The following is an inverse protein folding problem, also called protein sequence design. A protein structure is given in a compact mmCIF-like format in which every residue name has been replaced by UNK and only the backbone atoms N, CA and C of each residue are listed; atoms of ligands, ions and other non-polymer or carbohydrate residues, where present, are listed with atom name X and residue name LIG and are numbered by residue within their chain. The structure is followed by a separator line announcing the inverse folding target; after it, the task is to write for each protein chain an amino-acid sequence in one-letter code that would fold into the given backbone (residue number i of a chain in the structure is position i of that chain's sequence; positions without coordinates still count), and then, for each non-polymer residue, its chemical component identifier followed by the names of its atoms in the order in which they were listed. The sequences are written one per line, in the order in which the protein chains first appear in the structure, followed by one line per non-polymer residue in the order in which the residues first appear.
data_IF_559309379269
#
_entry.id   IF_559309379269
#
_cell.length_a   1.000
_cell.length_b   1.000
_cell.length_c   1.000
_cell.angle_alpha   90.00
_cell.angle_beta   90.00
_cell.angle_gamma   90.00
#
_symmetry.space_group_name_H-M   'P 1'
#
loop_
_entity.id
_entity.type
_entity.pdbx_description
1 polymer ?
#
# COMPACT_ATOMS: atom_id res chain seq x y z
N UNK A 1 -1.85 9.15 -6.83
CA UNK A 1 -2.46 10.64 -6.69
C UNK A 1 -2.06 11.70 -6.08
N UNK A 2 -0.99 12.93 -5.58
CA UNK A 2 -0.77 13.22 -4.38
C UNK A 2 -2.65 13.54 -3.89
N UNK A 3 -2.48 13.61 -2.38
CA UNK A 3 -3.73 13.92 -1.52
C UNK A 3 -4.76 12.92 -1.84
N UNK A 4 -4.70 11.55 -2.39
CA UNK A 4 -5.98 10.95 -2.60
C UNK A 4 -6.30 9.90 -1.40
N UNK A 5 -5.22 10.01 0.03
CA UNK A 5 -5.03 8.96 1.01
C UNK A 5 -4.00 7.74 0.34
N UNK A 6 -3.65 7.48 -0.69
CA UNK A 6 -2.92 6.15 -1.35
C UNK A 6 -1.89 6.20 -0.66
N UNK A 7 -0.73 7.10 -0.01
CA UNK A 7 0.43 6.96 0.25
C UNK A 7 0.44 6.65 1.66
N UNK A 8 -0.58 6.97 2.30
CA UNK A 8 -0.73 6.84 4.08
C UNK A 8 -1.72 5.04 4.17
N UNK A 9 -2.60 4.59 2.70
CA UNK A 9 -2.66 2.94 2.71
C UNK A 9 -1.51 2.29 2.76
N UNK A 10 -0.58 2.82 1.33
CA UNK A 10 0.49 1.70 1.04
C UNK A 10 1.50 2.06 2.18
N UNK A 11 1.42 3.13 2.80
CA UNK A 11 2.51 2.88 4.48
C UNK A 11 2.02 2.05 5.44
N UNK A 12 0.94 1.86 5.50
CA UNK A 12 0.01 1.02 6.34
C UNK A 12 0.44 -0.25 5.73
N UNK A 13 0.00 -0.57 4.86
CA UNK A 13 0.75 -1.99 4.38
C UNK A 13 1.97 -2.47 4.62
N UNK A 14 2.76 -1.41 4.36
CA UNK A 14 4.70 -1.84 4.40
C UNK A 14 4.92 -1.78 6.01
N UNK A 15 4.18 -1.05 6.85
CA UNK A 15 4.20 -1.23 8.43
C UNK A 15 3.73 -2.24 8.68
N UNK A 16 2.36 -3.32 8.14
CA UNK A 16 2.00 -4.22 8.80
C UNK A 16 3.01 -5.37 7.91
N UNK A 17 3.46 -5.70 6.43
CA UNK A 17 4.57 -5.95 6.61
C UNK A 17 5.72 -6.50 7.53
N UNK A 18 6.11 -5.23 7.86
CA UNK A 18 7.59 -4.86 8.96
C UNK A 18 6.76 -5.42 10.28
N UNK A 19 6.17 -4.81 10.56
CA UNK A 19 5.10 -5.67 11.96
C UNK A 19 5.01 -7.33 12.03
N UNK A 20 4.66 -7.81 11.13
CA UNK A 20 4.62 -9.46 10.79
C UNK A 20 6.13 -9.82 10.48
N UNK A 21 7.35 -9.41 11.20
CA UNK A 21 8.42 -9.59 10.83
C UNK A 21 9.50 -9.57 9.64
N UNK A 22 8.99 -9.01 8.32
CA UNK A 22 9.42 -9.63 7.36
C UNK A 22 10.07 -8.29 6.96
N UNK A 23 11.38 -8.19 6.13
CA UNK A 23 11.70 -7.06 5.95
C UNK A 23 11.67 -5.68 4.95
N UNK A 24 11.21 -4.82 4.44
CA UNK A 24 10.73 -4.65 3.80
C UNK A 24 11.35 -2.77 3.42
N UNK A 25 11.35 -2.53 2.14
CA UNK A 25 11.65 -0.96 2.24
C UNK A 25 10.75 -0.58 1.06
N UNK A 26 9.59 0.16 2.08
CA UNK A 26 8.61 1.56 1.45
C UNK A 26 9.25 2.89 0.42
N UNK A 27 9.34 2.92 -0.48
CA UNK A 27 8.97 4.28 -1.43
C UNK A 27 8.45 4.77 -1.93
N UNK A 28 8.27 6.33 -1.60
CA UNK A 28 7.36 6.87 -2.77
C UNK A 28 8.41 7.47 -3.88
N UNK A 29 7.70 7.29 -5.07
CA UNK A 29 8.06 8.14 -5.86
C UNK A 29 7.36 9.17 -7.03
N UNK A 30 7.76 10.12 -6.81
CA UNK A 30 7.15 11.35 -7.30
C UNK A 30 7.94 12.25 -8.46
N UNK A 31 7.39 12.91 -9.71
CA UNK A 31 8.49 13.48 -10.38
C UNK A 31 8.41 14.97 -9.69
N UNK A 32 9.37 15.32 -10.26
CA UNK A 32 10.29 16.86 -9.64
C UNK A 32 9.11 17.73 -9.80
N UNK A 33 8.26 17.52 -10.51
CA UNK A 33 7.02 18.67 -11.02
C UNK A 33 5.50 18.22 -9.97
N UNK A 34 5.31 19.33 -9.16
CA UNK A 34 4.68 18.75 -7.96
C UNK A 34 3.45 18.65 -8.58
N UNK A 35 2.79 18.64 -9.72
CA UNK A 35 1.13 18.89 -9.85
C UNK A 35 0.93 17.90 -11.35
N UNK A 36 0.30 17.50 -11.43
CA UNK A 36 -0.64 16.76 -12.31
C UNK A 36 0.06 15.47 -12.93
N UNK A 37 1.31 15.07 -12.43
CA UNK A 37 1.72 13.81 -12.69
C UNK A 37 1.69 12.95 -12.07
N UNK A 38 1.48 11.71 -12.97
CA UNK A 38 1.60 10.31 -11.94
C UNK A 38 2.22 9.91 -10.75
N UNK A 39 2.13 9.42 -9.69
CA UNK A 39 3.05 8.82 -8.43
C UNK A 39 2.76 7.40 -8.38
N UNK A 40 3.98 6.72 -7.88
CA UNK A 40 4.19 5.92 -7.42
C UNK A 40 4.75 5.77 -5.90
N UNK A 41 4.38 4.38 -5.25
CA UNK A 41 4.06 3.91 -3.94
C UNK A 41 5.26 2.07 -4.00
N UNK A 42 6.15 2.41 -4.35
CA UNK A 42 7.03 0.83 -4.21
C UNK A 42 7.28 0.65 -3.35
N UNK A 43 6.92 -0.86 -2.64
CA UNK A 43 6.93 -1.67 -1.74
C UNK A 43 8.00 -2.53 -1.93
N UNK A 44 9.60 -2.99 -1.79
CA UNK A 44 10.21 -4.03 -1.84
C UNK A 44 10.04 -4.70 -0.80
N UNK A 45 9.65 -6.26 -0.42
CA UNK A 45 9.61 -7.02 0.19
C UNK A 45 10.25 -8.35 0.14
N UNK A 46 11.50 -8.57 0.82
CA UNK A 46 12.47 -9.24 1.00
C UNK A 46 12.54 -10.45 2.25
N UNK A 47 12.11 -11.30 2.50
CA UNK A 47 12.68 -12.41 3.62
C UNK A 47 13.96 -12.86 4.04
N UNK A 48 15.38 -12.33 2.82
CA UNK A 48 16.73 -12.56 3.25
C UNK A 48 16.84 -11.25 3.57
N UNK A 49 16.21 -10.16 3.14
CA UNK A 49 16.50 -8.78 3.81
C UNK A 49 17.43 -7.85 2.37
N UNK A 50 17.01 -8.88 1.37
CA UNK A 50 17.37 -7.82 -0.22
C UNK A 50 16.45 -7.07 -0.62
N UNK A 51 16.87 -5.50 -0.01
CA UNK A 51 15.81 -4.35 -0.04
C UNK A 51 15.71 -3.54 -1.62
N UNK A 52 17.08 -3.71 -2.21
CA UNK A 52 17.69 -3.14 -3.27
C UNK A 52 16.40 -3.04 -3.82
N UNK A 53 16.76 -2.29 -4.58
CA UNK A 53 15.20 -1.98 -5.94
C UNK A 53 15.77 -2.92 -7.27
N UNK A 54 15.06 -3.90 -7.61
CA UNK A 54 14.82 -4.43 -8.85
C UNK A 54 14.05 -3.84 -10.00
N UNK A 55 14.41 -4.37 -11.38
CA UNK A 55 13.74 -4.31 -12.56
C UNK A 55 12.34 -4.98 -12.30
N UNK A 56 11.29 -4.52 -12.85
CA UNK A 56 9.69 -5.03 -12.95
C UNK A 56 9.14 -5.04 -11.50
N UNK A 57 7.76 -5.22 -11.71
CA UNK A 57 6.80 -5.50 -10.35
C UNK A 57 6.06 -6.69 -10.47
N UNK A 58 6.14 -8.06 -9.60
CA UNK A 58 5.55 -8.61 -9.06
C UNK A 58 4.05 -8.96 -9.16
N UNK A 59 3.64 -7.89 -8.27
CA UNK A 59 2.13 -7.57 -8.39
C UNK A 59 2.08 -6.01 -8.19
N UNK A 60 1.26 -5.18 -9.12
CA UNK A 60 0.95 -4.17 -9.58
C UNK A 60 -0.44 -4.02 -8.82
N UNK A 61 -1.04 -2.59 -8.01
CA UNK A 61 -2.10 -1.78 -8.07
C UNK A 61 -2.09 -0.70 -8.45
N UNK A 62 -3.02 -0.95 -9.65
CA UNK A 62 -3.09 -0.18 -11.12
C UNK A 62 -4.24 1.25 -10.88
N UNK A 63 -4.03 1.79 -9.82
CA UNK A 63 -5.52 2.98 -10.03
C UNK A 63 -5.79 4.14 -9.98
N UNK A 64 -4.37 4.53 -11.38
CA UNK A 64 -4.29 5.59 -11.95
C UNK A 64 -4.69 5.47 -13.21
N UNK A 65 -5.61 6.25 -14.29
CA UNK A 65 -5.74 5.84 -15.54
C UNK A 65 -4.51 6.64 -16.29
N UNK A 66 -4.15 7.90 -16.12
CA UNK A 66 -3.12 8.47 -16.32
C UNK A 66 -1.44 7.65 -16.88
N UNK A 67 -1.65 6.41 -15.63
CA UNK A 67 -0.36 5.88 -15.52
C UNK A 67 -0.42 4.34 -16.17
N UNK A 68 -1.83 4.29 -16.74
CA UNK A 68 -1.96 2.82 -16.85
C UNK A 68 -1.28 1.72 -17.95
N UNK A 69 -0.65 2.37 -18.91
CA UNK A 69 0.33 1.54 -19.93
C UNK A 69 1.24 1.66 -19.39
N UNK A 70 2.14 2.67 -18.27
CA UNK A 70 3.27 2.23 -17.84
C UNK A 70 3.13 1.33 -17.08
N UNK A 71 1.84 1.41 -15.88
CA UNK A 71 2.09 0.28 -14.82
C UNK A 71 1.27 -0.93 -15.60
N UNK A 72 1.16 -1.37 -16.59
CA UNK A 72 1.16 -2.64 -17.28
C UNK A 72 2.68 -3.00 -17.52
N UNK A 73 3.01 -2.09 -18.51
CA UNK A 73 4.92 -2.38 -19.01
C UNK A 73 5.37 -3.07 -18.09
N UNK A 74 5.27 -2.31 -16.86
CA UNK A 74 6.27 -2.52 -15.43
C UNK A 74 6.25 -3.98 -14.99
N UNK A 75 4.74 -4.85 -14.97
CA UNK A 75 4.75 -5.95 -14.48
C UNK A 75 5.63 -6.80 -14.92
N UNK A 76 6.27 -7.83 -14.87
CA UNK A 76 6.89 -9.05 -14.71
C UNK A 76 5.96 -10.07 -15.48
N UNK A 77 6.72 -11.02 -16.87
CA UNK A 77 5.78 -11.78 -16.81
C UNK A 77 5.43 -13.18 -15.82
N UNK A 78 4.18 -13.59 -15.97
CA UNK A 78 3.73 -14.39 -15.07
C UNK A 78 3.16 -13.18 -13.54
N UNK A 79 3.37 -12.18 -13.14
CA UNK A 79 2.83 -11.39 -12.21
C UNK A 79 1.50 -10.40 -12.28
N UNK A 80 1.60 -9.85 -11.51
CA UNK A 80 0.01 -9.81 -11.16
C UNK A 80 -0.25 -8.37 -10.94
N UNK A 81 -1.42 -8.26 -11.57
CA UNK A 81 -2.35 -7.16 -11.76
C UNK A 81 -3.90 -6.95 -10.83
N UNK A 82 -3.80 -5.87 -9.81
CA UNK A 82 -4.99 -5.32 -9.03
C UNK A 82 -5.06 -4.22 -9.82
N UNK A 83 -6.72 -4.24 -10.04
CA UNK A 83 -7.03 -2.75 -10.54
C UNK A 83 -8.62 -2.60 -10.32
N UNK A 84 -9.15 -1.47 -10.30
CA UNK A 84 -10.29 -0.96 -9.72
C UNK A 84 -11.06 -1.69 -10.91
N UNK A 85 -11.93 -2.52 -11.06
CA UNK A 85 -12.90 -3.06 -12.58
C UNK A 85 -14.46 -2.47 -12.13
N UNK A 86 -14.72 -1.28 -11.67
CA UNK A 86 -15.73 -0.76 -11.72
C UNK A 86 -15.89 -0.45 -13.35
N UNK A 87 -14.35 0.26 -13.20
CA UNK A 87 -13.95 0.77 -15.18
C UNK A 87 -13.26 -0.17 -15.76
N UNK A 88 -14.06 -0.29 -17.07
CA UNK A 88 -14.10 -0.94 -18.14
C UNK A 88 -12.51 -0.43 -18.47
N UNK A 89 -11.34 -1.77 -18.58
CA UNK A 89 -9.90 -1.20 -19.06
C UNK A 89 -9.85 -2.20 -20.17
N UNK A 90 -8.81 -1.90 -20.97
CA UNK A 90 -8.15 -2.73 -21.89
C UNK A 90 -6.70 -3.30 -21.38
N UNK A 91 -6.62 -4.82 -21.21
CA UNK A 91 -5.71 -5.24 -20.90
C UNK A 91 -4.98 -5.88 -22.03
N UNK A 92 -3.70 -5.14 -22.59
CA UNK A 92 -3.34 -6.09 -23.94
C UNK A 92 -2.71 -7.42 -23.50
N UNK A 93 -2.08 -7.43 -22.46
CA UNK A 93 -1.09 -8.55 -21.86
C UNK A 93 -1.49 -9.76 -21.60
N UNK A 94 -1.44 -11.00 -22.09
CA UNK A 94 -1.76 -12.22 -21.85
C UNK A 94 -0.85 -13.24 -21.00
N UNK A 95 0.23 -12.59 -20.93
CA UNK A 95 1.41 -13.06 -19.83
C UNK A 95 1.51 -12.61 -18.17
N UNK A 96 0.28 -12.06 -17.65
CA UNK A 96 0.32 -11.40 -16.50
C UNK A 96 -1.10 -11.45 -16.01
N UNK A 97 -1.23 -11.94 -14.72
CA UNK A 97 -2.94 -12.56 -14.15
C UNK A 97 -3.42 -11.49 -13.68
N UNK A 98 -4.83 -10.98 -13.79
CA UNK A 98 -5.63 -9.90 -13.72
C UNK A 98 -6.07 -10.14 -12.52
N UNK A 99 -6.42 -9.25 -11.46
CA UNK A 99 -7.28 -9.24 -10.44
C UNK A 99 -8.21 -8.19 -10.06
N UNK A 100 -9.20 -8.37 -10.65
CA UNK A 100 -10.34 -7.20 -11.26
C UNK A 100 -11.22 -6.82 -9.61
N UNK A 101 -10.58 -6.37 -9.06
CA UNK A 101 -11.82 -5.91 -7.65
C UNK A 101 -12.77 -4.46 -7.98
N UNK A 102 -13.80 -4.73 -7.94
CA UNK A 102 -14.71 -2.99 -8.09
C UNK A 102 -15.02 -1.99 -6.99
N UNK A 103 -13.55 -1.48 -6.81
CA UNK A 103 -13.07 -0.88 -5.66
C UNK A 103 -14.25 0.40 -5.17
N UNK A 104 -14.36 1.47 -6.50
CA UNK A 104 -15.37 2.06 -6.78
C UNK A 104 -16.67 1.99 -6.40
N UNK A 105 -16.82 0.88 -6.65
CA UNK A 105 -18.39 0.01 -6.63
C UNK A 105 -19.04 -0.23 -5.40
N UNK A 106 -18.21 -0.88 -4.72
CA UNK A 106 -17.91 -1.23 -3.05
C UNK A 106 -18.12 0.10 -2.38
N UNK A 107 -17.00 0.76 -2.21
CA UNK A 107 -16.91 1.82 -1.55
C UNK A 107 -18.51 2.65 -2.08
N UNK A 108 -18.64 2.81 -3.30
CA UNK A 108 -20.28 3.79 -3.13
C UNK A 108 -21.69 3.58 -2.62
N UNK A 109 -21.62 2.18 -2.65
CA UNK A 109 -22.70 0.80 -1.45
C UNK A 109 -22.40 1.12 0.01
N UNK A 110 -21.50 1.07 0.26
CA UNK A 110 -21.16 1.12 1.76
C UNK A 110 -20.75 2.01 2.31
N UNK A 111 -19.96 3.41 1.56
CA UNK A 111 -19.95 4.69 2.45
C UNK A 111 -21.00 5.73 2.10
N UNK A 112 -21.41 6.56 2.67
CA UNK A 112 -22.37 7.10 2.15
C UNK A 112 -22.00 8.54 1.88
N UNK A 113 -20.73 9.14 2.96
CA UNK A 113 -19.86 10.37 2.16
C UNK A 113 -18.66 10.77 1.03
N UNK A 114 -18.86 11.09 0.10
CA UNK A 114 -18.48 11.36 -1.27
C UNK A 114 -16.99 11.35 -1.35
N UNK A 115 -16.24 11.85 0.03
CA UNK A 115 -15.15 12.11 0.62
C UNK A 115 -14.23 10.87 1.13
N UNK A 116 -15.20 9.93 1.65
CA UNK A 116 -14.75 9.04 2.46
C UNK A 116 -14.61 8.21 1.11
N UNK A 117 -15.59 7.85 0.12
CA UNK A 117 -15.63 6.93 -0.65
C UNK A 117 -14.28 6.69 -1.11
N UNK A 118 -13.65 8.01 -1.71
CA UNK A 118 -12.07 8.05 -2.19
C UNK A 118 -11.40 7.49 -1.49
N UNK A 119 -11.20 7.74 -0.02
CA UNK A 119 -10.00 7.23 0.33
C UNK A 119 -10.42 6.04 1.21
N UNK A 120 -11.25 5.64 1.28
CA UNK A 120 -11.41 4.38 1.71
C UNK A 120 -11.12 3.42 0.62
N UNK A 121 -11.50 3.67 -0.69
CA UNK A 121 -10.97 2.87 -1.69
C UNK A 121 -9.57 2.12 -1.62
N UNK A 122 -8.66 3.52 -1.41
CA UNK A 122 -7.15 2.93 -1.25
C UNK A 122 -7.39 1.86 -0.01
N UNK A 123 -8.15 2.19 1.01
CA UNK A 123 -7.51 0.84 2.24
C UNK A 123 -8.33 -0.59 1.84
N UNK A 124 -9.39 -0.41 0.96
CA UNK A 124 -10.07 -1.59 0.45
C UNK A 124 -9.00 -2.38 -0.49
N UNK A 125 -8.20 -1.66 -1.50
CA UNK A 125 -7.39 -2.41 -1.91
C UNK A 125 -6.27 -2.89 -1.18
N UNK A 126 -5.82 -2.44 0.11
CA UNK A 126 -4.82 -2.73 1.10
C UNK A 126 -5.67 -4.19 1.79
N UNK A 127 -6.93 -3.91 2.15
CA UNK A 127 -7.90 -4.86 2.22
C UNK A 127 -7.96 -6.12 1.43
N UNK A 128 -8.16 -6.31 -0.14
CA UNK A 128 -8.01 -7.48 -0.84
C UNK A 128 -6.44 -7.87 -1.09
N UNK A 129 -5.27 -7.16 -0.71
CA UNK A 129 -3.98 -7.27 -0.72
C UNK A 129 -3.73 -8.47 0.62
N UNK A 130 -4.81 -8.23 1.78
CA UNK A 130 -4.19 -9.09 2.90
C UNK A 130 -4.77 -10.65 2.53
N UNK A 131 -5.69 -10.93 2.36
CA UNK A 131 -6.20 -11.86 1.55
C UNK A 131 -5.21 -12.65 0.69
N UNK A 132 -5.17 -11.89 -0.68
CA UNK A 132 -3.94 -12.37 -2.10
C UNK A 132 -2.90 -12.78 -1.32
N UNK A 133 -2.24 -12.01 -0.59
CA UNK A 133 -0.92 -12.52 -0.20
C UNK A 133 -0.56 -12.88 1.10
N UNK A 134 -1.93 -13.33 1.61
CA UNK A 134 -1.65 -14.18 3.46
C UNK A 134 -1.14 -13.36 3.99
N UNK A 135 -1.64 -12.39 4.25
CA UNK A 135 -0.85 -12.04 5.54
C UNK A 135 -2.01 -11.67 6.90
N UNK A 136 -1.12 -11.45 8.14
CA UNK A 136 -2.10 -11.44 9.46
C UNK A 136 -2.95 -9.70 9.25
N UNK A 137 -4.21 -10.46 9.17
CA UNK A 137 -5.52 -9.76 9.27
C UNK A 137 -5.50 -8.87 10.47
N UNK A 138 -4.77 -9.23 11.13
CA UNK A 138 -5.33 -8.86 12.89
C UNK A 138 -3.94 -8.12 13.29
N UNK A 139 -2.63 -8.09 12.02
CA UNK A 139 -1.97 -7.61 12.65
C UNK A 139 -2.48 -5.75 11.72
N UNK A 140 -2.85 -6.21 10.86
CA UNK A 140 -3.27 -5.23 9.82
C UNK A 140 -4.36 -4.55 10.46
N UNK A 141 -5.34 -4.88 10.65
CA UNK A 141 -6.11 -4.20 12.00
C UNK A 141 -5.75 -3.20 13.42
N UNK A 142 -4.68 -3.92 13.98
CA UNK A 142 -4.02 -3.23 14.88
C UNK A 142 -3.33 -2.29 14.40
N UNK A 143 -2.51 -2.24 13.37
CA UNK A 143 -2.06 -0.87 12.72
C UNK A 143 -2.87 0.54 12.18
N UNK A 144 -3.73 0.03 11.77
CA UNK A 144 -5.49 1.00 11.53
C UNK A 144 -5.35 1.73 13.16
N UNK A 145 -5.75 0.53 14.24
CA UNK A 145 -5.82 1.28 15.41
C UNK A 145 -4.86 2.42 16.30
N UNK A 146 -3.50 1.74 15.67
CA UNK A 146 -2.23 2.49 16.08
C UNK A 146 -2.16 3.71 15.47
N UNK A 147 -2.53 4.29 14.16
CA UNK A 147 -2.13 5.11 13.28
C UNK A 147 -3.36 6.03 13.54
N UNK A 148 -4.41 5.82 14.07
CA UNK A 148 -5.87 6.68 14.52
C UNK A 148 -5.31 6.67 16.05
N UNK A 149 -4.95 6.33 16.57
CA UNK A 149 -5.16 6.81 18.11
C UNK A 149 -5.14 8.12 17.82
N UNK A 150 -6.08 8.73 18.85
CA UNK A 150 -6.53 9.72 19.87
C UNK A 150 -7.74 10.38 18.36
N UNK A 151 -7.82 9.63 17.44
CA UNK A 151 -9.04 10.25 16.59
C UNK A 151 -9.70 8.32 16.35
N UNK A 152 -10.37 7.90 17.47
CA UNK A 152 -11.17 6.74 17.65
C UNK A 152 -12.39 6.42 16.66
N UNK A 153 -12.93 7.46 16.26
CA UNK A 153 -13.82 7.53 14.89
C UNK A 153 -13.89 6.93 14.05
N UNK A 154 -12.16 7.37 13.37
CA UNK A 154 -11.43 6.99 12.23
C UNK A 154 -11.48 5.44 12.16
N UNK A 155 -10.89 4.79 13.52
CA UNK A 155 -10.74 3.60 12.96
C UNK A 155 -11.83 2.44 12.77
N UNK A 156 -13.09 2.34 13.30
CA UNK A 156 -13.94 1.82 12.93
C UNK A 156 -13.93 1.35 11.17
N UNK A 157 -14.34 2.39 10.27
CA UNK A 157 -14.57 2.70 9.43
C UNK A 157 -13.44 2.62 7.99
N UNK A 158 -12.38 2.27 8.55
CA UNK A 158 -11.27 2.18 8.02
C UNK A 158 -11.04 0.92 7.92
N UNK A 159 -11.33 -0.18 9.23
CA UNK A 159 -11.37 -1.85 9.35
C UNK A 159 -12.38 -2.25 8.48
N UNK A 160 -13.48 -1.45 8.45
CA UNK A 160 -14.40 -1.55 7.52
C UNK A 160 -14.08 -1.62 6.47
N UNK A 161 -13.36 -0.74 5.75
CA UNK A 161 -13.21 -1.01 4.25
C UNK A 161 -11.64 -1.63 4.34
N UNK A 162 -11.04 -2.00 4.79
CA UNK A 162 -9.92 -3.03 4.89
C UNK A 162 -11.20 -4.51 4.85
N UNK A 163 -11.98 -4.72 5.41
CA UNK A 163 -12.50 -5.95 5.74
C UNK A 163 -13.56 -6.54 4.18
N UNK A 164 -13.94 -5.28 3.84
CA UNK A 164 -14.61 -5.01 2.50
C UNK A 164 -13.97 -5.25 1.12
N UNK A 165 -12.56 -4.65 1.56
CA UNK A 165 -11.88 -5.38 0.22
C UNK A 165 -11.31 -7.02 -0.12
N UNK A 166 -10.88 -7.51 1.96
CA UNK A 166 -10.72 -8.89 1.64
C UNK A 166 -11.74 -9.74 1.77
N UNK A 167 -12.89 -9.44 2.09
CA UNK A 167 -14.11 -10.61 1.93
C UNK A 167 -14.35 -10.63 0.47
N UNK A 168 -14.51 -9.38 -0.25
CA UNK A 168 -14.79 -9.95 -1.46
C UNK A 168 -13.63 -10.43 -2.27
N UNK A 169 -12.55 -10.39 -1.84
CA UNK A 169 -11.04 -11.02 -2.76
C UNK A 169 -11.07 -12.86 -1.96
N UNK A 170 -11.42 -12.63 -1.23
CA UNK A 170 -11.96 -14.41 -0.80
C UNK A 170 -12.73 -14.99 -1.16
N UNK A 171 -14.27 -14.38 -1.67
CA UNK A 171 -15.03 -14.76 -2.57
C UNK A 171 -14.85 -14.76 -3.63
N UNK A 172 -13.78 -14.57 -4.67
CA UNK A 172 -14.01 -14.16 -5.53
C UNK A 172 -12.52 -14.92 -6.48
N UNK A 173 -11.63 -14.18 -5.48
CA UNK A 173 -10.29 -15.43 -6.47
C UNK A 173 -9.88 -16.65 -5.22
N UNK A 174 -8.93 -16.99 -5.81
CA UNK A 174 -7.89 -18.24 -5.57
C UNK A 174 -7.20 -17.57 -4.52
N UNK A 175 -7.35 -17.80 -2.95
CA UNK A 175 -6.39 -16.82 -2.39
C UNK A 175 -5.91 -17.93 -1.66
N UNK A 176 -4.71 -17.73 -0.78
CA UNK A 176 -3.00 -16.94 -1.09
C UNK A 176 -3.13 -17.21 -2.60
N UNK A 177 -2.38 -16.16 -3.67
CA UNK A 177 -1.85 -15.80 -4.12
C UNK A 177 -0.47 -16.80 -4.31
N UNK A 178 0.23 -16.85 -5.12
CA UNK A 178 1.50 -17.66 -5.81
C UNK A 178 2.73 -17.42 -4.75
N UNK A 179 2.33 -15.66 -4.92
CA UNK A 179 3.19 -14.50 -4.25
C UNK A 179 2.34 -14.28 -2.63
N UNK A 180 3.55 -14.46 -1.14
CA UNK A 180 2.67 -14.50 -0.26
C UNK A 180 4.03 -13.39 0.71
N UNK A 181 3.35 -12.99 1.45
CA UNK A 181 3.95 -12.41 2.76
C UNK A 181 3.73 -13.03 4.18
N UNK A 182 4.73 -14.28 3.99
CA UNK A 182 4.72 -14.81 5.62
C UNK A 182 5.21 -14.45 6.58
N UNK A 183 4.84 -14.39 7.57
CA UNK A 183 5.66 -13.67 9.23
C UNK A 183 6.66 -14.56 9.54
N UNK A 184 7.44 -13.84 9.98
CA UNK A 184 9.36 -13.95 10.29
C UNK A 184 9.68 -13.51 11.59
N UNK A 185 11.07 -14.12 11.93
CA UNK A 185 11.72 -12.71 13.01
C UNK A 185 13.05 -12.28 12.16
N UNK A 186 13.21 -12.27 10.87
CA UNK A 186 13.65 -11.86 10.62
C UNK A 186 14.12 -9.96 10.68
N UNK A 187 13.54 -9.73 10.85
CA UNK A 187 13.47 -7.95 11.42
C UNK A 187 14.27 -7.85 12.59
N UNK A 188 13.79 -8.87 13.83
CA UNK A 188 14.42 -8.90 15.00
C UNK A 188 14.31 -6.90 15.93
N UNK A 189 15.31 -6.76 16.13
CA UNK A 189 15.24 -5.41 17.02
C UNK A 189 15.36 -4.15 16.25
N UNK A 190 15.12 -4.58 14.59
CA UNK A 190 15.19 -3.29 14.04
C UNK A 190 14.31 -2.71 14.03
N UNK A 191 14.21 -1.41 13.84
CA UNK A 191 13.24 0.10 13.37
C UNK A 191 12.69 0.00 11.87
N UNK A 192 11.50 0.44 11.62
CA UNK A 192 11.03 1.23 10.51
C UNK A 192 11.19 2.50 10.41
N UNK A 193 12.40 3.39 9.85
CA UNK A 193 12.68 4.99 10.11
C UNK A 193 12.61 5.50 8.84
N UNK A 194 12.06 6.65 8.40
CA UNK A 194 12.27 7.17 7.01
C UNK A 194 13.51 7.81 7.05
N UNK A 195 14.98 8.14 6.44
CA UNK A 195 15.50 8.82 6.04
C UNK A 195 15.79 10.30 6.79
N UNK A 196 15.03 10.80 6.65
CA UNK A 196 14.92 12.83 7.04
C UNK A 196 14.59 12.22 8.90
N UNK A 197 13.81 11.69 8.83
CA UNK A 197 13.80 11.23 10.22
C UNK A 197 14.98 10.50 11.35
N UNK A 198 15.62 9.58 10.53
CA UNK A 198 17.15 9.02 10.92
C UNK A 198 18.06 10.69 10.94
N UNK A 199 18.21 11.09 10.31
CA UNK A 199 18.85 12.24 9.76
C UNK A 199 18.73 13.74 10.88
N UNK A 200 17.43 13.61 11.36
CA UNK A 200 17.00 14.75 12.53
C UNK A 200 17.34 14.08 13.64
N UNK A 201 16.62 12.59 13.95
CA UNK A 201 17.30 11.54 14.81
C UNK A 201 18.87 11.59 15.34
N UNK A 202 19.96 11.74 14.52
CA UNK A 202 21.33 11.69 14.52
C UNK A 202 21.56 12.97 14.80
N UNK A 203 21.38 14.19 14.45
CA UNK A 203 21.37 15.59 14.97
C UNK A 203 21.18 15.71 16.37
N UNK A 204 20.40 15.22 16.93
CA UNK A 204 19.44 15.18 17.92
C UNK A 204 20.88 14.76 19.59
N UNK A 205 21.14 13.47 18.47
CA UNK A 205 22.00 12.56 19.63
C UNK A 205 23.33 12.63 19.27
N UNK A 206 23.52 13.67 18.14
CA UNK A 206 24.82 14.30 18.06
C UNK A 206 25.16 16.17 19.14
N UNK A 207 24.12 16.12 19.67
CA UNK A 207 24.07 17.26 20.78
C UNK A 207 23.64 18.68 19.71
N UNK A 208 22.85 18.44 18.38
CA UNK A 208 22.17 19.93 17.82
C UNK A 208 21.33 20.67 19.16
N UNK A 209 20.96 21.81 19.36
CA UNK A 209 20.64 22.49 20.23
C UNK A 209 19.58 23.22 19.50
N UNK A 210 19.56 23.73 18.33
CA UNK A 210 18.49 24.82 17.63
C UNK A 210 18.81 23.80 15.96
N UNK A 211 17.42 23.99 15.46
CA UNK A 211 16.98 23.87 14.04
C UNK A 211 16.44 24.51 13.36
N UNK A 212 16.84 25.27 12.06
CA UNK A 212 15.62 26.41 11.44
C UNK A 212 15.77 25.74 9.96
N UNK A 213 14.78 25.91 9.78
CA UNK A 213 13.96 25.46 8.68
C UNK A 213 12.87 26.11 7.92
N UNK A 214 12.65 26.03 6.27
CA UNK A 214 11.21 26.55 5.62
C UNK A 214 10.20 25.94 6.28
N UNK A 215 9.39 26.47 6.65
CA UNK A 215 7.91 25.88 6.39
C UNK A 215 7.12 25.44 5.27
N UNK A 216 6.78 24.17 4.76
CA UNK A 216 6.33 23.86 2.91
C UNK A 216 4.97 23.41 3.26
#
# INVERSE_FOLDING_TARGET
VNGSGSASANSLFAKAVFRMGVPVAPKNIFPSNIQGLPTWFEVRVNGDGFLGRREGIDVMVAMNPQSWADDLASIVPGGYLLYDSTFIREIERDDIKTIGVPLTKLCNERFTVPRERQLFKNVAYVGALTALLDMDFEVVKGMVSEQFKGKEKLIEPNIDALELGRQYSLEHFDCPLDVRVQASDAVGDQILMEGNAAVGLGCVYAGATVAAWYPT
#
